data_IF_575764664944
#
_entry.id   IF_575764664944
#
_cell.length_a   1.000
_cell.length_b   1.000
_cell.length_c   1.000
_cell.angle_alpha   90.00
_cell.angle_beta   90.00
_cell.angle_gamma   90.00
#
_symmetry.space_group_name_H-M   'P 1'
#
loop_
_entity.id
_entity.type
_entity.pdbx_description
1 polymer ?
#
# COMPACT_ATOMS: atom_id res chain seq x y z
N UNK A 1 2.63 -1.25 -4.16
CA UNK A 1 3.64 -2.15 -4.91
C UNK A 1 4.67 -1.41 -4.97
N UNK A 2 5.21 -0.14 -5.23
CA UNK A 2 6.82 0.25 -5.56
C UNK A 2 7.62 0.04 -4.69
N UNK A 3 6.96 -0.12 -3.22
CA UNK A 3 8.19 -0.35 -2.24
C UNK A 3 8.63 -2.07 -2.30
N UNK A 4 8.01 -3.23 -2.80
CA UNK A 4 8.04 -4.26 -2.65
C UNK A 4 8.66 -4.76 -4.20
N UNK A 5 8.32 -4.09 -5.25
CA UNK A 5 8.74 -4.43 -6.41
C UNK A 5 9.96 -3.99 -7.16
N UNK A 6 10.54 -2.54 -6.47
CA UNK A 6 11.41 -1.72 -6.20
C UNK A 6 12.37 -1.83 -5.07
N UNK A 7 12.90 -2.65 -4.60
CA UNK A 7 13.80 -3.02 -3.40
C UNK A 7 15.05 -2.06 -3.64
N UNK A 8 15.45 -1.43 -4.46
CA UNK A 8 16.55 -0.97 -4.43
C UNK A 8 16.46 0.53 -4.83
N UNK A 9 15.02 0.91 -4.75
CA UNK A 9 14.63 2.30 -4.87
C UNK A 9 13.80 2.67 -3.51
N UNK A 10 14.02 1.58 -2.34
CA UNK A 10 13.30 2.50 -1.52
C UNK A 10 14.33 3.83 -0.78
N UNK A 11 12.77 4.28 -0.19
CA UNK A 11 13.58 5.81 0.50
C UNK A 11 12.74 5.81 1.19
N UNK A 12 13.56 6.78 2.51
CA UNK A 12 12.74 7.56 3.79
C UNK A 12 11.69 8.25 2.77
N UNK A 13 11.76 8.96 2.15
CA UNK A 13 10.22 9.27 1.41
C UNK A 13 9.12 8.61 1.30
N UNK A 14 9.26 7.47 0.53
CA UNK A 14 8.05 6.35 0.67
C UNK A 14 7.89 5.73 1.57
N UNK A 15 9.22 5.25 2.81
CA UNK A 15 8.62 5.10 3.89
C UNK A 15 7.63 5.74 4.70
N UNK A 16 7.52 7.20 4.69
CA UNK A 16 7.05 8.42 5.81
C UNK A 16 5.57 8.25 4.77
N UNK A 17 5.67 8.35 3.41
CA UNK A 17 3.62 7.71 2.83
C UNK A 17 3.38 6.75 3.72
N UNK A 18 4.19 5.57 3.12
CA UNK A 18 3.50 4.54 3.61
C UNK A 18 2.55 4.75 5.60
N UNK A 19 3.58 5.22 6.02
CA UNK A 19 3.14 5.41 7.27
C UNK A 19 2.23 6.24 7.45
N UNK A 20 2.19 8.05 6.63
CA UNK A 20 1.13 8.60 6.87
C UNK A 20 0.15 7.95 6.33
N UNK A 21 -0.11 7.16 5.05
CA UNK A 21 -1.65 6.97 4.36
C UNK A 21 -2.12 5.62 5.34
N UNK A 22 -0.99 5.03 6.11
CA UNK A 22 -2.19 4.02 7.07
C UNK A 22 -2.73 4.79 7.92
N UNK A 23 -1.99 5.74 8.48
CA UNK A 23 -2.73 6.70 9.91
C UNK A 23 -3.54 7.43 9.17
N UNK A 24 -3.58 7.79 8.11
CA UNK A 24 -4.85 8.32 7.31
C UNK A 24 -6.29 7.43 7.27
N UNK A 25 -5.59 5.85 6.38
CA UNK A 25 -6.29 5.49 6.41
C UNK A 25 -7.88 5.02 7.80
N UNK A 26 -6.86 5.14 8.76
CA UNK A 26 -7.39 4.53 10.12
C UNK A 26 -8.35 5.63 11.34
N UNK A 27 -7.89 6.72 10.74
CA UNK A 27 -8.32 7.61 11.01
C UNK A 27 -9.68 7.87 10.38
N UNK A 28 -9.83 8.06 8.89
CA UNK A 28 -10.97 8.02 7.94
C UNK A 28 -12.38 7.06 8.63
N UNK A 29 -11.59 5.47 8.75
CA UNK A 29 -12.20 4.73 8.90
C UNK A 29 -13.08 4.94 10.53
N UNK A 30 -11.96 5.27 11.55
CA UNK A 30 -12.44 5.85 12.95
C UNK A 30 -13.97 6.90 12.63
N UNK A 31 -13.42 7.65 12.05
CA UNK A 31 -14.48 9.06 11.65
C UNK A 31 -15.83 8.47 10.72
N UNK A 32 -15.96 8.08 10.18
CA UNK A 32 -16.78 7.28 9.00
C UNK A 32 -17.10 5.56 9.19
N UNK A 33 -17.50 4.94 10.19
CA UNK A 33 -17.68 3.64 10.58
C UNK A 33 -18.33 2.92 9.69
N UNK A 34 -18.97 3.53 8.88
CA UNK A 34 -20.06 3.18 7.51
C UNK A 34 -18.82 2.37 6.01
N UNK A 35 -18.07 2.53 6.06
CA UNK A 35 -16.93 2.61 5.27
C UNK A 35 -16.08 1.94 5.35
N UNK A 36 -16.75 0.79 6.16
CA UNK A 36 -15.77 -0.38 6.69
C UNK A 36 -16.94 -1.43 5.89
N UNK A 37 -17.78 -1.07 5.15
CA UNK A 37 -18.96 -2.33 4.48
C UNK A 37 -18.42 -2.03 3.20
N UNK A 38 -17.19 -1.26 3.03
CA UNK A 38 -16.58 -0.79 1.40
C UNK A 38 -14.91 -1.32 1.83
N UNK A 39 -14.46 -1.72 2.19
CA UNK A 39 -13.45 -2.14 2.85
C UNK A 39 -13.30 -2.90 1.29
N UNK A 40 -13.64 -4.18 1.23
CA UNK A 40 -13.25 -5.17 0.72
C UNK A 40 -13.15 -4.55 -1.29
N UNK A 41 -14.09 -3.56 -1.54
CA UNK A 41 -14.29 -2.90 -2.60
C UNK A 41 -13.16 -1.82 -2.89
N UNK A 42 -12.76 -1.42 -1.68
CA UNK A 42 -11.76 -0.21 -1.37
C UNK A 42 -10.17 -1.26 -2.05
N UNK A 43 -10.38 -2.03 -1.68
CA UNK A 43 -8.80 -2.77 -1.36
C UNK A 43 -8.70 -3.36 -2.58
N UNK A 44 -9.37 -3.53 -3.38
CA UNK A 44 -9.58 -3.85 -5.23
C UNK A 44 -9.55 -2.89 -5.68
N UNK A 45 -9.96 -1.77 -6.03
CA UNK A 45 -9.89 -0.52 -6.76
C UNK A 45 -8.17 0.04 -5.84
N UNK A 46 -7.95 0.06 -5.00
CA UNK A 46 -6.33 0.57 -4.40
C UNK A 46 -5.44 -0.57 -4.95
N UNK A 47 -5.20 -1.58 -5.15
CA UNK A 47 -4.65 -2.93 -5.57
C UNK A 47 -4.18 -2.25 -7.13
N UNK A 48 -5.64 -1.96 -8.35
CA UNK A 48 -5.48 -1.76 -9.56
C UNK A 48 -5.07 -0.47 -9.54
N UNK A 49 -5.64 0.57 -9.11
CA UNK A 49 -4.84 2.29 -9.17
C UNK A 49 -3.15 1.71 -9.05
N UNK A 50 -3.30 0.75 -7.75
CA UNK A 50 -1.73 0.73 -7.23
C UNK A 50 -0.06 0.11 -8.19
N UNK A 51 -1.20 -0.70 -9.53
CA UNK A 51 -0.37 -1.58 -10.18
C UNK A 51 -0.48 -0.55 -11.48
N UNK A 52 -1.33 0.33 -11.42
CA UNK A 52 -1.21 1.20 -12.64
C UNK A 52 -0.23 2.51 -12.74
N UNK A 53 0.07 3.03 -11.26
CA UNK A 53 0.79 3.81 -10.72
C UNK A 53 2.18 2.86 -10.67
N UNK A 54 2.59 2.08 -10.70
CA UNK A 54 4.06 0.75 -10.98
C UNK A 54 4.18 1.05 -12.06
N UNK A 55 3.05 0.56 -13.09
CA UNK A 55 3.39 0.53 -14.48
C UNK A 55 3.88 1.92 -14.90
N UNK A 56 3.24 3.66 -14.44
CA UNK A 56 4.01 4.24 -15.17
C UNK A 56 4.92 5.13 -14.19
N UNK A 57 4.95 4.45 -13.42
CA UNK A 57 6.32 4.66 -12.17
C UNK A 57 7.44 3.71 -12.94
N UNK A 58 7.33 2.93 -13.57
CA UNK A 58 8.81 1.81 -13.46
C UNK A 58 8.40 1.50 -14.85
N UNK A 59 9.85 0.72 -15.18
CA UNK A 59 9.55 -0.02 -16.24
C UNK A 59 9.14 -1.54 -16.52
N UNK A 60 8.20 -1.39 -15.07
CA UNK A 60 8.27 -3.38 -15.33
C UNK A 60 7.19 -3.78 -15.84
N UNK A 61 6.73 -4.63 -16.26
CA UNK A 61 5.54 -4.97 -17.30
C UNK A 61 4.53 -5.81 -16.71
N UNK A 62 3.08 -5.08 -17.03
CA UNK A 62 1.95 -5.77 -16.63
C UNK A 62 1.67 -7.19 -15.77
N UNK A 63 2.67 -8.39 -16.56
CA UNK A 63 2.90 -9.75 -16.02
C UNK A 63 3.68 -9.49 -14.65
N UNK A 64 4.13 -8.64 -14.47
CA UNK A 64 4.91 -8.95 -13.51
C UNK A 64 4.02 -8.64 -12.22
N UNK A 65 3.27 -7.83 -12.15
CA UNK A 65 2.07 -7.70 -11.08
C UNK A 65 1.21 -9.36 -10.83
N UNK A 66 0.50 -9.16 -10.25
CA UNK A 66 -0.61 -10.24 -9.72
C UNK A 66 -1.91 -10.05 -10.95
N UNK A 67 -2.50 -10.72 -11.10
CA UNK A 67 -3.63 -10.53 -11.55
C UNK A 67 -5.12 -10.62 -11.02
N UNK A 68 -4.84 -10.74 -9.38
CA UNK A 68 -5.77 -10.27 -8.27
C UNK A 68 -5.18 -9.97 -7.58
N UNK A 69 -5.35 -8.93 -6.28
CA UNK A 69 -5.02 -8.79 -5.42
C UNK A 69 -5.16 -9.71 -4.56
N UNK A 70 -3.15 -9.69 -4.24
CA UNK A 70 -3.06 -10.61 -3.21
C UNK A 70 -3.50 -10.11 -1.33
N UNK A 71 -3.72 -9.07 -1.43
CA UNK A 71 -3.59 -8.47 -0.27
C UNK A 71 -4.83 -8.30 0.78
N UNK A 72 -4.62 -8.89 1.52
CA UNK A 72 -6.12 -8.55 2.58
C UNK A 72 -6.10 -6.70 3.32
N UNK A 73 -7.52 -6.77 3.64
CA UNK A 73 -7.11 -5.31 4.16
C UNK A 73 -6.27 -5.21 5.37
N UNK A 74 -6.33 -6.08 5.95
CA UNK A 74 -5.82 -6.10 7.87
C UNK A 74 -4.24 -5.72 7.55
N UNK A 75 -3.82 -6.74 6.64
CA UNK A 75 -2.72 -6.96 6.10
C UNK A 75 -1.91 -5.58 5.69
N UNK A 76 -2.46 -5.42 4.91
CA UNK A 76 -2.05 -4.07 3.67
C UNK A 76 -1.66 -2.58 5.00
N UNK A 77 -3.06 -2.48 5.78
CA UNK A 77 -2.91 -1.41 6.93
C UNK A 77 -2.05 -1.98 8.34
N UNK A 78 -1.60 -2.84 8.50
CA UNK A 78 -0.83 -3.55 9.52
C UNK A 78 1.09 -2.93 9.60
N UNK A 79 1.14 -2.53 10.88
CA UNK A 79 2.46 -1.35 10.56
C UNK A 79 3.57 -2.18 10.00
N UNK A 80 3.74 -3.30 10.10
CA UNK A 80 4.90 -4.40 9.80
C UNK A 80 4.65 -5.70 8.53
N UNK A 81 3.87 -5.30 7.60
CA UNK A 81 3.33 -5.35 6.36
C UNK A 81 4.23 -4.95 5.16
N UNK A 82 5.17 -5.91 4.57
CA UNK A 82 6.15 -5.58 3.52
C UNK A 82 6.93 -4.29 4.19
N UNK A 83 7.31 -2.82 4.62
CA UNK A 83 7.34 -2.13 5.30
C UNK A 83 7.14 -1.75 6.74
N UNK A 84 8.17 -2.23 7.54
CA UNK A 84 8.10 -1.96 8.82
C UNK A 84 7.95 -0.80 9.25
N UNK A 85 6.81 -0.04 9.69
CA UNK A 85 7.03 1.56 9.98
C UNK A 85 6.76 1.75 11.30
N UNK A 86 6.78 1.07 12.33
CA UNK A 86 7.12 1.12 13.80
C UNK A 86 8.66 1.38 13.98
N UNK A 87 9.10 1.18 13.12
CA UNK A 87 10.78 1.37 13.43
C UNK A 87 11.26 2.37 12.91
N UNK A 88 12.45 3.12 13.64
CA UNK A 88 13.36 4.19 12.66
C UNK A 88 13.09 3.52 11.07
N UNK A 89 13.13 4.50 10.31
CA UNK A 89 14.00 4.19 8.54
C UNK A 89 15.64 3.71 8.54
N UNK A 90 15.56 2.75 8.24
CA UNK A 90 17.51 2.82 8.57
C UNK A 90 18.16 2.31 7.36
N UNK A 91 17.64 2.45 6.40
CA UNK A 91 18.26 2.37 5.22
C UNK A 91 18.07 1.13 4.57
#
# INVERSE_FOLDING_TARGET
MKWEYQPEQRSRSWFLTIREQRRAIYRHLRQNPSLKSRIEEAVLDGFEAGVDLALRETNLPLRTFPEHCPYLFDDAIADNFLCDTRQDWEG
#
